data_IF_250180208528
#
_entry.id   IF_250180208528
#
_cell.length_a   1.000
_cell.length_b   1.000
_cell.length_c   1.000
_cell.angle_alpha   90.00
_cell.angle_beta   90.00
_cell.angle_gamma   90.00
#
_symmetry.space_group_name_H-M   'P 1'
#
loop_
_entity.id
_entity.type
_entity.pdbx_description
1 polymer ?
#
# COMPACT_ATOMS: atom_id res chain seq x y z
N UNK A 1 6.98 10.04 -12.81
CA UNK A 1 6.72 8.65 -12.28
C UNK A 1 5.45 8.17 -12.92
N UNK A 2 5.71 7.05 -13.83
CA UNK A 2 4.42 6.69 -14.33
C UNK A 2 3.68 5.38 -13.48
N UNK A 3 2.68 5.52 -13.05
CA UNK A 3 1.44 4.98 -12.55
C UNK A 3 1.38 3.53 -13.37
N UNK A 4 1.37 2.38 -12.34
CA UNK A 4 1.40 1.14 -12.67
C UNK A 4 0.22 0.89 -13.28
N UNK A 5 -0.49 -0.41 -14.48
CA UNK A 5 -1.75 -0.47 -14.81
C UNK A 5 -2.86 -0.84 -13.34
N UNK A 6 -2.29 -1.33 -13.01
CA UNK A 6 -2.43 -1.80 -10.98
C UNK A 6 -2.98 -0.37 -10.35
N UNK A 7 -2.34 0.27 -10.09
CA UNK A 7 -2.20 1.77 -9.49
C UNK A 7 -3.60 2.17 -10.50
N UNK A 8 -3.72 2.22 -11.61
CA UNK A 8 -4.77 2.89 -12.56
C UNK A 8 -6.04 2.35 -12.07
N UNK A 9 -5.89 1.00 -12.68
CA UNK A 9 -7.48 0.14 -12.35
C UNK A 9 -7.62 0.19 -11.14
N UNK A 10 -6.98 -0.30 -10.08
CA UNK A 10 -7.49 -0.61 -8.78
C UNK A 10 -7.58 0.94 -8.05
N UNK A 11 -7.65 2.22 -8.15
CA UNK A 11 -8.28 3.96 -8.55
C UNK A 11 -9.12 3.89 -8.62
N UNK A 12 -9.76 3.30 -9.66
CA UNK A 12 -11.08 3.57 -10.26
C UNK A 12 -12.02 2.18 -9.68
N UNK A 13 -11.40 0.67 -9.81
CA UNK A 13 -12.34 -0.52 -9.09
C UNK A 13 -12.50 -0.39 -7.94
N UNK A 14 -11.53 0.30 -6.89
CA UNK A 14 -11.01 -0.40 -5.52
C UNK A 14 -10.52 0.64 -4.76
N UNK A 15 -11.19 1.72 -4.78
CA UNK A 15 -10.78 2.85 -4.34
C UNK A 15 -10.35 2.94 -3.13
N UNK A 16 -10.90 2.65 -1.89
CA UNK A 16 -11.27 2.40 -0.56
C UNK A 16 -9.93 1.50 -0.29
N UNK A 17 -9.57 0.79 -0.75
CA UNK A 17 -8.10 -0.31 -0.73
C UNK A 17 -6.90 -0.04 -1.48
N UNK A 18 -7.09 1.07 -2.24
CA UNK A 18 -6.44 2.24 -2.99
C UNK A 18 -5.51 3.21 -1.89
N UNK A 19 -6.80 3.63 -1.14
CA UNK A 19 -6.04 5.01 -0.77
C UNK A 19 -5.68 4.33 0.64
N UNK A 20 -5.85 2.71 1.03
CA UNK A 20 -5.44 2.32 2.39
C UNK A 20 -4.38 1.97 2.02
N UNK A 21 -3.86 1.50 0.97
CA UNK A 21 -2.66 0.83 0.46
C UNK A 21 -2.11 2.31 0.15
N UNK A 22 -2.48 3.36 -0.70
CA UNK A 22 -0.98 4.89 -0.58
C UNK A 22 -0.72 5.07 1.36
N UNK A 23 -1.55 5.18 1.96
CA UNK A 23 -1.70 5.45 3.42
C UNK A 23 -0.59 4.49 3.95
N UNK A 24 -0.93 3.54 3.63
CA UNK A 24 0.51 2.63 4.66
C UNK A 24 1.78 2.80 4.17
N UNK A 25 2.04 2.80 2.74
CA UNK A 25 2.85 2.82 2.06
C UNK A 25 3.45 4.62 2.10
N UNK A 26 2.88 5.29 2.33
CA UNK A 26 3.05 6.59 2.87
C UNK A 26 4.08 7.02 4.31
N UNK A 27 3.29 5.83 5.23
CA UNK A 27 3.70 5.85 6.58
C UNK A 27 5.01 4.88 6.65
N UNK A 28 5.01 4.21 5.97
CA UNK A 28 6.64 3.25 6.18
C UNK A 28 7.23 4.39 5.35
N UNK A 29 7.15 4.71 4.57
CA UNK A 29 8.23 5.40 4.01
C UNK A 29 9.00 6.90 4.98
N UNK A 30 7.86 7.35 5.42
CA UNK A 30 8.33 8.52 6.49
C UNK A 30 8.88 8.11 7.67
N UNK A 31 8.07 7.19 8.09
CA UNK A 31 9.17 6.20 9.08
C UNK A 31 10.46 6.05 9.08
N UNK A 32 10.77 5.21 7.75
CA UNK A 32 12.10 4.69 7.05
C UNK A 32 12.67 5.85 6.77
N UNK A 33 12.38 6.97 6.87
CA UNK A 33 13.52 8.45 6.44
C UNK A 33 13.92 8.64 7.52
N UNK A 34 12.44 8.71 8.76
CA UNK A 34 13.06 9.49 9.73
C UNK A 34 14.74 8.48 10.70
N UNK A 35 13.78 7.36 10.52
CA UNK A 35 14.73 6.24 11.16
C UNK A 35 16.38 6.49 10.86
N UNK A 36 16.52 6.56 8.93
CA UNK A 36 17.87 6.59 8.79
C UNK A 36 18.19 8.34 8.80
N UNK A 37 17.62 9.24 9.20
CA UNK A 37 18.18 10.29 9.46
C UNK A 37 18.35 10.54 10.70
N UNK A 38 18.23 9.51 11.71
CA UNK A 38 18.80 9.09 12.98
C UNK A 38 17.94 9.82 13.93
N UNK A 39 16.74 10.18 13.64
CA UNK A 39 15.46 10.20 14.82
C UNK A 39 15.30 9.18 15.91
N UNK A 40 15.62 9.56 17.28
CA UNK A 40 16.16 8.82 17.85
C UNK A 40 14.30 8.37 18.50
N UNK A 41 12.97 8.77 18.22
CA UNK A 41 12.01 8.84 18.30
C UNK A 41 11.34 7.98 17.50
N UNK A 42 11.96 7.48 16.08
CA UNK A 42 11.61 6.48 15.36
C UNK A 42 12.47 5.32 15.58
N UNK A 43 11.69 4.21 15.73
CA UNK A 43 12.43 2.79 15.95
C UNK A 43 12.61 1.85 14.80
N UNK A 44 13.56 0.89 15.16
CA UNK A 44 13.44 0.05 13.79
C UNK A 44 12.20 -0.69 14.40
N UNK A 45 11.82 -1.53 15.44
CA UNK A 45 10.34 -1.95 15.55
C UNK A 45 8.78 -1.43 14.81
N UNK A 46 9.28 0.08 15.24
CA UNK A 46 8.15 1.16 14.35
C UNK A 46 8.71 0.97 12.69
N UNK A 47 9.18 1.34 12.51
CA UNK A 47 9.55 0.52 11.07
C UNK A 47 9.53 -0.70 10.63
N UNK A 48 9.60 -1.49 10.78
CA UNK A 48 9.47 -2.78 10.91
C UNK A 48 7.46 -2.84 11.21
N UNK A 49 6.88 -2.26 12.12
CA UNK A 49 5.32 -2.45 12.29
C UNK A 49 4.56 -1.78 11.29
N UNK A 50 5.24 -0.71 10.50
CA UNK A 50 4.86 0.22 9.51
C UNK A 50 5.24 -0.91 8.04
N UNK A 51 5.77 -1.32 7.70
CA UNK A 51 6.03 -2.32 6.79
C UNK A 51 5.28 -3.10 6.69
N UNK A 52 5.15 -4.28 8.01
CA UNK A 52 3.30 -5.37 7.70
C UNK A 52 2.63 -4.71 7.67
N UNK A 53 2.32 -3.33 8.01
CA UNK A 53 1.02 -2.72 7.52
C UNK A 53 0.69 -2.65 5.80
N UNK A 54 1.78 -1.94 5.43
CA UNK A 54 1.99 -1.54 3.89
C UNK A 54 1.52 -2.96 3.43
N UNK A 55 2.70 -4.51 3.91
CA UNK A 55 2.18 -5.68 3.09
C UNK A 55 1.17 -5.85 3.10
N UNK A 56 0.30 -5.83 4.19
CA UNK A 56 -1.18 -6.31 4.33
C UNK A 56 -2.11 -5.45 3.67
N UNK A 57 -1.88 -4.52 3.39
CA UNK A 57 -2.62 -3.30 2.60
C UNK A 57 -2.76 -3.50 1.22
N UNK A 58 -1.25 -3.62 0.50
CA UNK A 58 -0.74 -4.65 -0.85
C UNK A 58 -1.70 -5.67 -0.69
N UNK A 59 -1.62 -6.90 -0.18
CA UNK A 59 -1.97 -8.08 -0.28
C UNK A 59 -3.84 -8.07 -0.31
N UNK A 60 -4.36 -6.88 0.38
CA UNK A 60 -6.20 -6.21 0.62
C UNK A 60 -6.13 -5.88 -1.13
N UNK A 61 -5.50 -5.06 -1.51
CA UNK A 61 -5.54 -4.73 -2.50
C UNK A 61 -5.22 -4.98 -3.60
N UNK A 62 -4.42 -6.62 -3.79
CA UNK A 62 -3.98 -7.00 -5.24
C UNK A 62 -5.00 -8.57 -4.98
N UNK A 63 -5.71 -8.73 -3.52
CA UNK A 63 -6.87 -9.63 -3.78
C UNK A 63 -7.75 -8.83 -4.12
N UNK A 64 -8.56 -7.80 -3.81
CA UNK A 64 -9.85 -6.95 -4.47
C UNK A 64 -9.30 -6.61 -5.90
N UNK A 65 -8.43 -6.23 -6.54
CA UNK A 65 -7.75 -5.98 -7.82
C UNK A 65 -8.05 -7.53 -8.72
N UNK A 66 -7.90 -8.52 -8.10
CA UNK A 66 -7.58 -10.07 -8.56
C UNK A 66 -9.73 -10.21 -8.59
N UNK A 67 -9.91 -10.03 -7.55
CA UNK A 67 -11.81 -10.43 -7.59
C UNK A 67 -12.38 -9.44 -8.47
N UNK A 68 -12.13 -8.07 -8.96
CA UNK A 68 -12.93 -6.90 -9.35
C UNK A 68 -12.47 -7.44 -11.44
N UNK A 69 -11.35 -7.91 -11.57
CA UNK A 69 -11.03 -8.72 -13.04
C UNK A 69 -11.81 -9.98 -12.88
N UNK A 70 -11.88 -10.67 -12.11
CA UNK A 70 -12.79 -12.01 -12.24
C UNK A 70 -13.97 -12.02 -12.97
N UNK A 71 -14.40 -10.69 -12.08
CA UNK A 71 -15.97 -10.34 -11.99
C UNK A 71 -16.24 -9.87 -13.78
N UNK A 72 -15.40 -9.21 -14.65
CA UNK A 72 -14.96 -8.89 -15.43
C UNK A 72 -15.53 -9.82 -16.80
N UNK A 73 -14.67 -10.47 -16.44
CA UNK A 73 -14.65 -12.04 -17.28
C UNK A 73 -15.68 -12.89 -17.48
N UNK A 74 -16.24 -12.32 -16.47
CA UNK A 74 -17.76 -13.32 -16.51
C UNK A 74 -19.58 -12.70 -16.60
N UNK A 75 -19.16 -12.30 -17.96
CA UNK A 75 -20.11 -11.06 -18.92
C UNK A 75 -20.14 -11.85 -19.94
#
# INVERSE_FOLDING_TARGET
MSASLFDLYIAETCADEYASLREANARYRALTVRFLDGDAAATEADCLSAKDDADRAETTARAAFRRAFKRTDSV
#
